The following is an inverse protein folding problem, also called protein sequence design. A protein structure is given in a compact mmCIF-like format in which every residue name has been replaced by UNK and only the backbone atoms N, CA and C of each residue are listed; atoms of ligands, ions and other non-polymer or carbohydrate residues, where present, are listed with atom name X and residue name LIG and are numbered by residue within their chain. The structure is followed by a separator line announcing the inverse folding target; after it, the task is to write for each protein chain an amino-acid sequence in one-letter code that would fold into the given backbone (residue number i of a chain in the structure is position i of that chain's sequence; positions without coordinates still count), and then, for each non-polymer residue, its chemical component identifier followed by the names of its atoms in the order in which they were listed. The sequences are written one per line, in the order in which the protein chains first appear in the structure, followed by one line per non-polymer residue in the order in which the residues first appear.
data_IF_726640010819
#
_entry.id   IF_726640010819
#
_cell.length_a   1.000
_cell.length_b   1.000
_cell.length_c   1.000
_cell.angle_alpha   90.00
_cell.angle_beta   90.00
_cell.angle_gamma   90.00
#
_symmetry.space_group_name_H-M   'P 1'
#
loop_
_entity.id
_entity.type
_entity.pdbx_description
1 polymer ?
#
# COMPACT_ATOMS: atom_id res chain seq x y z
N UNK A 1 -2.38 5.23 -13.46
CA UNK A 1 -0.79 4.37 -13.52
C UNK A 1 0.17 5.17 -12.51
N UNK A 2 0.56 4.53 -12.14
CA UNK A 2 1.03 4.93 -10.43
C UNK A 2 1.89 6.38 -10.66
N UNK A 3 2.14 7.68 -10.00
CA UNK A 3 2.85 8.72 -10.45
C UNK A 3 4.46 8.39 -10.12
N UNK A 4 5.51 8.69 -10.79
CA UNK A 4 6.73 8.33 -10.40
C UNK A 4 7.03 8.98 -9.07
N UNK A 5 6.69 10.22 -8.30
CA UNK A 5 6.92 10.47 -7.44
C UNK A 5 6.20 9.99 -5.87
N UNK A 6 5.06 9.31 -6.19
CA UNK A 6 4.22 8.40 -4.68
C UNK A 6 5.34 7.15 -5.22
N UNK A 7 5.45 6.38 -6.16
CA UNK A 7 6.77 5.69 -6.18
C UNK A 7 7.63 5.57 -5.49
N UNK A 8 8.59 6.78 -5.64
CA UNK A 8 9.75 7.22 -4.79
C UNK A 8 9.06 7.27 -3.84
N UNK A 9 8.38 8.22 -2.50
CA UNK A 9 8.23 7.84 -1.60
C UNK A 9 7.77 6.31 -1.30
N UNK A 10 6.88 5.43 -1.99
CA UNK A 10 6.70 4.35 -1.54
C UNK A 10 7.84 3.20 -1.05
N UNK A 11 8.89 3.68 -2.49
CA UNK A 11 10.45 2.93 -2.12
C UNK A 11 10.88 3.44 -0.88
N UNK A 12 11.33 4.24 -0.97
CA UNK A 12 12.12 5.23 -0.02
C UNK A 12 11.36 5.15 1.86
N UNK A 13 10.11 3.93 1.51
CA UNK A 13 9.48 4.32 2.93
C UNK A 13 9.27 5.40 3.91
N UNK A 14 8.49 6.36 3.07
CA UNK A 14 8.07 7.73 3.76
C UNK A 14 6.53 6.73 4.46
N UNK A 15 6.06 7.59 5.37
CA UNK A 15 5.28 7.81 6.19
C UNK A 15 3.66 7.91 5.32
N UNK A 16 3.46 9.06 4.79
CA UNK A 16 2.28 9.37 4.09
C UNK A 16 2.17 9.41 2.36
N UNK A 17 1.25 8.41 2.12
CA UNK A 17 0.90 7.44 0.56
C UNK A 17 -0.64 7.94 1.03
N UNK A 18 -1.15 9.48 1.56
CA UNK A 18 -2.50 9.79 1.82
C UNK A 18 -3.12 9.97 0.55
N UNK A 19 -4.11 8.89 -0.42
CA UNK A 19 -5.00 9.13 -1.73
C UNK A 19 -3.87 8.94 -2.79
N UNK A 20 -2.68 8.75 -2.73
CA UNK A 20 -1.89 8.37 -4.11
C UNK A 20 -2.11 7.37 -5.21
N UNK A 21 -2.11 7.88 -6.23
CA UNK A 21 -2.34 6.72 -6.93
C UNK A 21 -1.23 6.11 -7.39
N UNK A 22 -1.35 4.77 -6.72
CA UNK A 22 -0.55 3.49 -6.70
C UNK A 22 -1.06 2.21 -7.46
N UNK A 23 -1.98 2.58 -8.39
CA UNK A 23 -2.18 1.47 -9.62
C UNK A 23 -1.47 1.21 -10.18
N UNK A 24 -1.41 -0.50 -10.52
CA UNK A 24 -0.57 -1.65 -10.81
C UNK A 24 0.91 -1.28 -10.23
N UNK A 25 1.33 -0.56 -9.63
CA UNK A 25 2.44 -0.47 -8.85
C UNK A 25 3.20 -1.90 -8.61
N UNK A 26 4.59 -1.78 -8.58
CA UNK A 26 5.19 -2.99 -8.52
C UNK A 26 6.16 -2.68 -6.82
N UNK A 27 4.96 -2.89 -5.82
CA UNK A 27 5.53 -2.59 -4.51
C UNK A 27 6.09 -3.74 -3.36
N UNK A 28 6.59 -5.09 -4.21
CA UNK A 28 6.60 -6.16 -3.84
C UNK A 28 7.88 -5.85 -2.74
N UNK A 29 7.94 -6.75 -1.67
CA UNK A 29 8.96 -6.70 -0.67
C UNK A 29 9.05 -4.83 -0.27
N UNK A 30 8.01 -4.13 0.14
CA UNK A 30 8.26 -2.50 0.19
C UNK A 30 7.93 -2.17 1.36
N UNK A 31 8.40 -1.46 1.96
CA UNK A 31 9.31 -1.28 3.72
C UNK A 31 7.45 0.00 4.09
N UNK A 32 6.77 -0.73 4.41
CA UNK A 32 5.21 0.36 4.47
C UNK A 32 4.69 0.37 5.92
N UNK A 33 5.50 -0.30 6.96
CA UNK A 33 5.46 -0.25 8.08
C UNK A 33 4.96 1.00 8.57
N UNK A 34 3.50 1.09 9.37
CA UNK A 34 3.19 2.33 9.88
C UNK A 34 3.08 3.56 8.62
N UNK A 35 2.90 3.08 7.64
CA UNK A 35 2.56 4.19 6.54
C UNK A 35 0.81 4.19 6.26
N UNK A 36 0.49 6.27 5.97
CA UNK A 36 -0.58 5.90 6.04
C UNK A 36 -0.90 5.69 4.31
N UNK A 37 -1.57 4.68 4.08
CA UNK A 37 -1.96 4.47 2.68
C UNK A 37 -3.80 4.88 2.51
N UNK A 38 -4.18 5.57 3.61
CA UNK A 38 -5.55 6.21 3.69
C UNK A 38 -6.17 6.59 2.19
N UNK A 39 -7.41 5.98 1.46
CA UNK A 39 -7.62 6.63 0.49
C UNK A 39 -6.77 6.32 -1.14
N UNK A 40 -5.57 5.71 -0.93
CA UNK A 40 -4.59 5.36 -1.87
C UNK A 40 -5.62 4.53 -2.97
N UNK A 41 -4.83 4.49 -4.24
CA UNK A 41 -5.98 3.34 -5.04
C UNK A 41 -4.40 2.45 -5.53
N UNK A 42 -4.54 1.40 -4.49
CA UNK A 42 -3.68 0.29 -4.69
C UNK A 42 -4.04 -0.83 -5.74
N UNK A 43 -5.07 -0.46 -6.63
CA UNK A 43 -6.15 -0.99 -7.66
C UNK A 43 -4.76 -1.91 -8.66
N UNK A 44 -4.86 -3.26 -8.77
CA UNK A 44 -3.71 -4.19 -9.20
C UNK A 44 -1.88 -4.21 -9.08
N UNK A 45 -1.85 -3.60 -7.67
CA UNK A 45 -0.86 -3.43 -7.46
C UNK A 45 -0.42 -4.47 -6.79
N UNK A 46 1.31 -4.84 -7.38
CA UNK A 46 1.88 -5.57 -6.44
C UNK A 46 2.65 -5.79 -5.03
N UNK A 47 1.95 -5.93 -3.87
CA UNK A 47 2.27 -5.57 -2.78
C UNK A 47 2.91 -6.64 -2.13
N UNK A 48 3.28 -7.94 -2.45
CA UNK A 48 3.54 -9.53 -2.14
C UNK A 48 4.79 -9.33 -1.31
N UNK A 49 4.91 -9.80 -0.42
CA UNK A 49 5.89 -9.86 0.82
C UNK A 49 6.18 -8.75 1.38
N UNK A 50 5.06 -7.07 1.41
CA UNK A 50 6.17 -6.05 1.63
C UNK A 50 5.25 -6.29 3.11
N UNK A 51 5.74 -5.15 3.68
CA UNK A 51 5.67 -4.92 4.93
C UNK A 51 4.94 -3.88 5.41
N UNK A 52 3.43 -4.32 5.93
CA UNK A 52 2.68 -3.06 5.98
C UNK A 52 2.52 -3.45 7.65
N UNK A 53 2.75 -3.61 8.38
CA UNK A 53 2.29 -3.56 10.09
C UNK A 53 1.97 -2.52 10.48
N UNK A 54 1.07 -2.29 11.02
CA UNK A 54 0.66 -1.13 11.41
C UNK A 54 0.07 0.11 10.48
N UNK A 55 -0.03 -0.24 9.34
CA UNK A 55 -0.44 0.36 7.87
C UNK A 55 -1.71 0.76 8.07
N UNK A 56 -1.92 2.21 7.55
CA UNK A 56 -3.70 2.67 8.00
C UNK A 56 -3.84 2.78 6.19
N UNK A 57 -4.70 1.67 5.92
CA UNK A 57 -5.31 1.27 4.61
C UNK A 57 -7.48 1.47 4.70
N UNK A 58 -7.60 2.52 5.50
CA UNK A 58 -8.74 3.10 5.82
C UNK A 58 -9.31 3.56 3.87
N UNK A 59 -9.81 2.93 3.72
CA UNK A 59 -10.89 3.84 2.21
C UNK A 59 -9.75 3.43 1.08
N UNK A 60 -8.46 2.60 1.33
CA UNK A 60 -7.50 2.66 0.10
C UNK A 60 -8.27 1.27 -0.78
N UNK A 61 -8.35 1.42 -2.03
CA UNK A 61 -8.71 0.74 -2.62
C UNK A 61 -7.59 -0.74 -3.54
N UNK A 62 -8.29 -1.71 -3.19
CA UNK A 62 -7.26 -2.84 -3.46
C UNK A 62 -7.54 -3.58 -4.25
N UNK A 63 -8.88 -3.10 -4.98
CA UNK A 63 -9.44 -4.11 -6.04
C UNK A 63 -8.11 -4.99 -6.79
N UNK A 64 -8.47 -5.96 -6.97
CA UNK A 64 -6.91 -7.43 -7.30
C UNK A 64 -5.78 -7.10 -7.05
N UNK A 65 -4.99 -6.13 -6.00
CA UNK A 65 -4.20 -6.19 -5.68
C UNK A 65 -3.28 -7.53 -4.79
N UNK A 66 -2.22 -7.90 -5.06
CA UNK A 66 -1.60 -9.16 -4.65
C UNK A 66 -1.16 -8.75 -3.39
N UNK A 67 -1.45 -9.53 -2.35
CA UNK A 67 -0.82 -9.67 -0.84
C UNK A 67 -0.41 -10.32 -0.50
N UNK A 68 0.02 -11.33 -1.24
CA UNK A 68 0.72 -12.37 -0.86
C UNK A 68 1.73 -12.14 -0.15
N UNK A 69 1.69 -13.26 1.17
CA UNK A 69 2.62 -12.71 2.34
C UNK A 69 3.48 -11.43 2.79
N UNK A 70 2.15 -10.59 2.55
CA UNK A 70 2.70 -9.63 2.43
C UNK A 70 2.29 -9.30 4.76
N UNK A 71 2.74 -8.75 5.57
CA UNK A 71 3.11 -8.89 6.27
C UNK A 71 1.49 -7.46 7.16
N UNK A 72 0.76 -8.00 7.17
CA UNK A 72 -0.77 -7.22 7.57
C UNK A 72 -0.86 -7.44 9.07
N UNK A 73 0.09 -7.73 10.03
CA UNK A 73 -0.25 -7.37 11.41
C UNK A 73 -0.65 -5.88 12.38
N UNK A 74 -2.09 -5.51 12.48
CA UNK A 74 -2.10 -4.42 13.49
C UNK A 74 -2.51 -3.61 12.17
N UNK A 75 -2.59 -3.63 10.82
CA UNK A 75 -3.01 -3.30 9.86
C UNK A 75 -4.64 -2.37 9.90
N UNK A 76 -5.12 -1.35 9.68
CA UNK A 76 -6.07 -0.63 9.86
C UNK A 76 -6.68 -1.31 8.40
N UNK A 77 -7.90 -2.29 8.10
CA UNK A 77 -7.89 -2.66 6.72
C UNK A 77 -9.31 -1.37 6.40
N UNK A 78 -9.31 -1.60 4.88
CA UNK A 78 -10.67 -1.16 4.74
C UNK A 78 -11.66 -2.26 4.83
N UNK A 79 -13.25 -1.46 4.93
CA UNK A 79 -14.07 -2.34 4.77
C UNK A 79 -14.76 -3.78 4.30
N UNK A 80 -14.90 -4.53 4.74
CA UNK A 80 -15.01 -5.67 3.88
C UNK A 80 -13.78 -6.61 2.95
N UNK A 81 -12.65 -6.25 3.68
CA UNK A 81 -11.53 -7.26 3.30
C UNK A 81 -10.80 -7.84 4.64
#
# INVERSE_FOLDING_TARGET
MANPSDLMKAIRGDKDLGGADLSGANLSGARLSGADLSGANLSRADLSRARLSGAMLIGAILIGADLSGANLEGTKMPPGW
#
